data_IF_005184699526
#
_entry.id   IF_005184699526
#
_cell.length_a   1.000
_cell.length_b   1.000
_cell.length_c   1.000
_cell.angle_alpha   90.00
_cell.angle_beta   90.00
_cell.angle_gamma   90.00
#
_symmetry.space_group_name_H-M   'P 1'
#
loop_
_entity.id
_entity.type
_entity.pdbx_description
1 polymer ?
#
# COMPACT_ATOMS: atom_id res chain seq x y z
N UNK A 1 -50.43 -44.59 -24.26
CA UNK A 1 -49.19 -44.95 -23.22
C UNK A 1 -49.30 -44.01 -22.45
N UNK A 2 -49.29 -44.27 -21.46
CA UNK A 2 -48.13 -44.49 -20.46
C UNK A 2 -46.95 -43.52 -20.21
N UNK A 3 -46.40 -42.74 -18.99
CA UNK A 3 -46.99 -43.16 -17.82
C UNK A 3 -45.91 -41.76 -17.71
N UNK A 4 -46.17 -41.05 -15.89
CA UNK A 4 -46.66 -41.33 -14.99
C UNK A 4 -46.64 -40.57 -13.74
N UNK A 5 -47.59 -39.64 -12.80
CA UNK A 5 -47.38 -39.54 -11.36
C UNK A 5 -46.82 -37.91 -11.32
N UNK A 6 -47.96 -37.09 -11.30
CA UNK A 6 -48.52 -37.18 -9.74
C UNK A 6 -47.58 -36.36 -8.58
N UNK A 7 -47.66 -35.28 -8.10
CA UNK A 7 -48.14 -35.10 -7.14
C UNK A 7 -48.40 -33.39 -6.80
N UNK A 8 -49.66 -33.20 -6.95
CA UNK A 8 -50.30 -31.63 -6.47
C UNK A 8 -50.18 -31.73 -4.59
N UNK A 9 -50.31 -30.57 -4.04
CA UNK A 9 -51.06 -29.34 -4.24
C UNK A 9 -50.53 -28.16 -3.03
N UNK A 10 -50.82 -27.10 -2.85
CA UNK A 10 -51.88 -26.59 -2.15
C UNK A 10 -51.68 -24.85 -1.92
N UNK A 11 -52.61 -24.21 -2.03
CA UNK A 11 -53.15 -22.99 -1.48
C UNK A 11 -52.28 -22.03 -1.63
N UNK A 12 -52.80 -20.76 -1.56
CA UNK A 12 -54.54 -20.22 -2.15
C UNK A 12 -53.99 -18.82 -2.13
N UNK A 13 -54.94 -18.06 -2.98
CA UNK A 13 -55.76 -16.55 -2.75
C UNK A 13 -54.86 -15.46 -2.70
N UNK A 14 -54.62 -14.53 -3.10
CA UNK A 14 -55.65 -13.50 -3.41
C UNK A 14 -55.84 -12.46 -2.20
N UNK A 15 -55.46 -11.08 -2.30
CA UNK A 15 -56.45 -10.36 -3.00
C UNK A 15 -55.45 -8.44 -3.58
N UNK A 16 -55.48 -8.05 -4.50
CA UNK A 16 -55.97 -7.28 -5.03
C UNK A 16 -56.66 -5.81 -3.91
N UNK A 17 -56.38 -4.70 -3.72
CA UNK A 17 -55.94 -3.95 -4.69
C UNK A 17 -55.43 -2.39 -4.24
N UNK A 18 -54.26 -1.52 -5.06
CA UNK A 18 -55.09 -0.34 -5.35
C UNK A 18 -55.48 0.70 -3.86
N UNK A 19 -55.57 1.99 -4.08
CA UNK A 19 -55.44 2.99 -4.01
C UNK A 19 -54.60 4.13 -3.50
N UNK A 20 -54.77 5.11 -4.34
CA UNK A 20 -54.03 5.84 -4.23
C UNK A 20 -53.41 7.61 -2.89
N UNK A 21 -52.64 8.04 -2.70
CA UNK A 21 -52.55 10.09 -2.93
C UNK A 21 -51.89 10.49 -2.04
N UNK A 22 -50.41 10.91 -2.51
CA UNK A 22 -49.65 12.09 -2.09
C UNK A 22 -49.44 12.44 -1.14
N UNK A 23 -48.03 12.69 -0.90
CA UNK A 23 -47.90 13.75 -0.10
C UNK A 23 -46.29 13.77 1.03
N UNK A 24 -45.18 14.83 0.49
CA UNK A 24 -44.17 15.24 1.23
C UNK A 24 -43.14 14.06 1.39
N UNK A 25 -42.08 14.72 0.06
CA UNK A 25 -40.67 15.43 0.64
C UNK A 25 -39.59 14.45 1.78
N UNK A 26 -38.64 13.68 1.28
CA UNK A 26 -37.26 14.21 2.07
C UNK A 26 -36.38 13.31 1.35
N UNK A 27 -35.27 14.49 1.90
CA UNK A 27 -33.97 14.57 1.50
C UNK A 27 -33.26 13.31 0.30
N UNK A 28 -32.52 13.41 -0.64
CA UNK A 28 -31.73 12.56 -0.94
C UNK A 28 -30.74 12.97 -0.08
N UNK A 29 -30.22 12.84 1.11
CA UNK A 29 -28.78 12.57 1.15
C UNK A 29 -28.12 11.13 1.01
N UNK A 30 -27.76 11.48 -0.05
CA UNK A 30 -26.51 10.73 -0.54
C UNK A 30 -25.73 9.69 1.32
N UNK A 31 -26.02 8.97 1.86
CA UNK A 31 -25.91 8.55 3.27
C UNK A 31 -24.35 7.78 2.77
N UNK A 32 -23.32 7.51 3.38
CA UNK A 32 -21.97 7.23 3.48
C UNK A 32 -22.23 6.16 3.15
N UNK A 33 -21.84 4.78 1.78
CA UNK A 33 -21.92 3.97 1.35
C UNK A 33 -21.14 2.83 2.25
N UNK A 34 -22.25 1.41 2.28
CA UNK A 34 -22.07 0.59 3.46
C UNK A 34 -21.60 -0.43 3.00
N UNK A 35 -20.14 -0.27 2.59
CA UNK A 35 -19.07 -1.75 2.74
C UNK A 35 -17.85 -2.02 2.70
N UNK A 36 -17.45 -0.65 3.14
CA UNK A 36 -15.89 -0.63 3.68
C UNK A 36 -15.40 -0.96 4.94
N UNK A 37 -15.56 -2.35 5.54
CA UNK A 37 -14.82 -2.27 6.96
C UNK A 37 -14.24 -1.29 7.59
N UNK A 38 -14.44 -0.12 8.28
CA UNK A 38 -13.69 0.56 8.81
C UNK A 38 -12.25 -0.36 9.52
N UNK A 39 -11.44 0.86 9.21
CA UNK A 39 -10.05 0.14 9.74
C UNK A 39 -9.79 -0.70 11.26
N UNK A 40 -9.98 -1.46 11.36
CA UNK A 40 -10.01 -2.18 13.27
C UNK A 40 -9.27 -0.82 13.80
N UNK A 41 -9.67 -0.46 14.64
CA UNK A 41 -8.98 0.83 15.20
C UNK A 41 -7.50 -0.01 15.35
N UNK A 42 -7.47 -0.83 16.10
CA UNK A 42 -5.85 -1.31 16.36
C UNK A 42 -5.08 -1.17 14.51
N UNK A 43 -5.32 -1.63 13.77
CA UNK A 43 -4.39 -1.52 12.48
C UNK A 43 -3.99 0.11 12.64
N UNK A 44 -4.85 1.07 12.88
CA UNK A 44 -4.47 2.65 11.83
C UNK A 44 -4.14 2.72 13.27
N UNK A 45 -3.74 2.57 14.79
CA UNK A 45 -2.93 2.53 15.75
C UNK A 45 -1.43 1.81 15.46
N UNK A 46 -1.57 1.04 14.73
CA UNK A 46 -0.31 0.51 15.02
C UNK A 46 0.66 0.93 13.64
N UNK A 47 -0.30 1.37 12.21
CA UNK A 47 0.42 2.33 11.36
C UNK A 47 1.06 3.66 12.15
N UNK A 48 -0.15 4.40 12.88
CA UNK A 48 0.62 5.30 12.89
C UNK A 48 1.44 5.29 14.16
N UNK A 49 1.66 4.47 14.95
CA UNK A 49 2.86 4.14 15.88
C UNK A 49 4.16 3.49 14.89
N UNK A 50 3.81 3.25 13.98
CA UNK A 50 5.19 2.60 13.12
C UNK A 50 5.43 3.95 12.25
N UNK A 51 4.43 4.83 11.79
CA UNK A 51 5.35 5.54 11.28
C UNK A 51 6.03 6.83 11.99
N UNK A 52 5.55 6.98 13.63
CA UNK A 52 6.50 7.62 14.35
C UNK A 52 7.62 6.79 14.34
N UNK A 53 8.02 5.59 14.81
CA UNK A 53 8.97 5.04 15.04
C UNK A 53 9.90 5.41 14.26
N UNK A 54 9.44 4.74 12.85
CA UNK A 54 10.58 5.39 11.76
C UNK A 54 10.81 6.49 11.53
N UNK A 55 9.82 7.35 11.94
CA UNK A 55 10.45 9.24 11.67
C UNK A 55 11.32 9.67 12.62
N UNK A 56 11.57 8.88 13.99
CA UNK A 56 11.93 8.98 14.94
C UNK A 56 13.80 7.97 15.00
N UNK A 57 13.95 7.58 13.91
CA UNK A 57 14.46 6.80 13.54
C UNK A 57 14.89 5.21 14.37
N UNK A 58 13.83 4.80 15.10
CA UNK A 58 13.40 3.46 15.80
C UNK A 58 12.75 2.28 14.86
N UNK A 59 13.88 2.27 13.73
CA UNK A 59 13.65 1.31 12.75
C UNK A 59 13.16 -0.25 13.72
N UNK A 60 14.01 -0.74 14.30
CA UNK A 60 13.76 -2.31 14.98
C UNK A 60 12.69 -2.48 15.26
N UNK A 61 12.11 -1.46 16.29
CA UNK A 61 10.83 -1.50 16.79
C UNK A 61 9.89 -1.02 15.61
N UNK A 62 9.55 -0.28 14.87
CA UNK A 62 8.88 -0.22 13.55
C UNK A 62 9.15 -1.87 13.03
N UNK A 63 10.28 -2.20 12.54
CA UNK A 63 10.19 -3.32 12.01
C UNK A 63 9.53 -4.39 12.45
N UNK A 64 9.93 -5.22 13.91
CA UNK A 64 8.43 -5.89 14.86
C UNK A 64 7.47 -5.64 14.86
N UNK A 65 7.31 -4.29 14.88
CA UNK A 65 5.63 -4.46 14.65
C UNK A 65 5.06 -4.57 13.39
N UNK A 66 5.52 -3.94 12.57
CA UNK A 66 5.10 -3.98 11.10
C UNK A 66 4.99 -5.70 10.92
N UNK A 67 6.45 -6.42 11.12
CA UNK A 67 6.20 -7.42 11.02
C UNK A 67 5.28 -8.28 11.51
N UNK A 68 4.72 -8.41 12.58
CA UNK A 68 3.56 -8.96 13.36
C UNK A 68 2.36 -9.10 12.62
N UNK A 69 2.37 -7.67 12.19
CA UNK A 69 1.12 -7.25 11.28
C UNK A 69 0.88 -7.79 10.15
N UNK A 70 1.93 -7.89 9.23
CA UNK A 70 2.33 -8.85 7.82
C UNK A 70 1.76 -10.30 8.30
N UNK A 71 1.95 -10.79 9.12
CA UNK A 71 1.53 -12.05 9.13
C UNK A 71 0.35 -12.55 9.75
N UNK A 72 -0.64 -11.55 10.25
CA UNK A 72 -2.01 -11.41 10.33
C UNK A 72 -2.69 -11.59 9.11
N UNK A 73 -2.02 -11.59 8.33
CA UNK A 73 -2.73 -11.32 6.24
C UNK A 73 -3.14 -9.97 5.82
N UNK A 74 -2.84 -8.68 6.38
CA UNK A 74 -3.29 -7.69 5.93
C UNK A 74 -1.99 -7.17 4.78
N UNK A 75 -2.63 -7.13 3.42
CA UNK A 75 -1.96 -7.04 2.07
C UNK A 75 -2.29 -5.46 2.23
N UNK A 76 -1.71 -4.82 2.88
CA UNK A 76 -2.06 -3.32 3.11
C UNK A 76 -0.98 -2.42 2.28
N UNK A 77 -1.55 -1.59 1.53
CA UNK A 77 -0.43 -0.88 0.42
C UNK A 77 0.19 0.23 1.51
N UNK A 78 -0.44 0.49 2.53
CA UNK A 78 0.34 1.38 2.86
C UNK A 78 1.27 0.83 4.24
N UNK A 79 0.84 -0.39 4.41
CA UNK A 79 1.68 -0.95 5.49
C UNK A 79 3.13 -1.44 4.81
N UNK A 80 2.97 -2.08 3.65
CA UNK A 80 3.80 -2.33 2.79
C UNK A 80 5.40 -1.21 2.37
N UNK A 81 4.46 0.06 2.33
CA UNK A 81 4.89 1.32 2.10
C UNK A 81 5.97 1.25 3.08
N UNK A 82 5.44 1.86 4.20
CA UNK A 82 5.90 1.67 5.73
C UNK A 82 7.11 1.05 6.26
N UNK A 83 6.73 -0.15 6.05
CA UNK A 83 7.76 -1.49 5.94
C UNK A 83 8.63 -1.53 4.91
N UNK A 84 8.61 -0.97 3.62
CA UNK A 84 9.58 -0.42 2.99
C UNK A 84 10.44 0.43 3.57
N UNK A 85 10.11 1.78 4.06
CA UNK A 85 10.98 2.76 4.67
C UNK A 85 11.51 2.26 5.59
N UNK A 86 11.14 1.72 6.76
CA UNK A 86 11.91 1.02 7.65
C UNK A 86 12.52 0.37 7.79
N UNK A 87 12.70 -1.20 6.42
CA UNK A 87 13.73 -1.42 6.24
C UNK A 87 14.88 -1.04 5.31
N UNK A 88 14.69 0.24 4.67
CA UNK A 88 15.68 0.76 3.75
C UNK A 88 16.44 1.66 4.97
N UNK A 89 15.98 2.69 5.94
CA UNK A 89 16.31 3.34 6.80
C UNK A 89 17.25 2.86 7.35
N UNK A 90 16.41 1.47 8.44
CA UNK A 90 17.74 0.99 9.08
C UNK A 90 19.21 0.48 8.43
N UNK A 91 18.93 0.35 7.19
CA UNK A 91 20.56 -0.24 6.35
C UNK A 91 21.02 1.61 6.50
N UNK A 92 20.40 2.65 5.99
CA UNK A 92 20.51 3.86 6.25
C UNK A 92 21.45 4.43 7.21
N UNK A 93 20.98 4.57 8.20
CA UNK A 93 21.28 5.18 9.80
C UNK A 93 22.33 4.58 10.69
N UNK A 94 22.24 3.10 10.49
CA UNK A 94 22.61 2.06 11.48
C UNK A 94 23.57 1.48 11.18
N UNK A 95 24.43 0.55 12.26
CA UNK A 95 25.42 -0.39 11.70
C UNK A 95 24.18 -1.53 11.19
N UNK A 96 24.35 -1.57 9.75
CA UNK A 96 24.06 -3.52 9.68
C UNK A 96 24.95 -4.01 8.78
N UNK A 97 24.90 -5.20 9.33
CA UNK A 97 26.34 -6.27 8.67
C UNK A 97 25.67 -6.94 7.86
N UNK A 98 26.00 -7.76 7.07
CA UNK A 98 26.04 -8.77 6.13
C UNK A 98 25.54 -10.09 6.85
N UNK A 99 24.82 -10.73 7.01
CA UNK A 99 23.67 -11.01 5.75
C UNK A 99 22.38 -10.57 6.13
N UNK A 100 22.42 -9.41 7.14
CA UNK A 100 21.13 -9.08 7.65
C UNK A 100 20.88 -7.80 6.69
N UNK A 101 21.98 -6.75 6.09
CA UNK A 101 21.75 -5.67 5.68
C UNK A 101 20.94 -6.28 4.22
N UNK A 102 21.82 -7.37 3.09
CA UNK A 102 21.32 -7.80 2.01
C UNK A 102 19.39 -8.23 2.47
N UNK A 103 19.21 -8.82 3.50
CA UNK A 103 17.80 -9.40 3.97
C UNK A 103 16.36 -7.91 3.57
N UNK A 104 17.60 -7.34 4.70
CA UNK A 104 16.28 -6.17 4.45
C UNK A 104 16.45 -4.87 3.28
N UNK A 105 17.74 -4.90 2.60
CA UNK A 105 17.58 -4.38 1.06
C UNK A 105 16.42 -4.61 0.58
N UNK A 106 15.89 -6.51 0.19
CA UNK A 106 15.50 -7.25 0.22
C UNK A 106 14.11 -7.36 0.01
N UNK A 107 14.03 -6.82 1.47
CA UNK A 107 12.30 -6.44 2.40
C UNK A 107 12.21 -5.12 1.54
N UNK A 108 12.84 -4.42 1.37
CA UNK A 108 12.48 -3.31 0.77
C UNK A 108 12.19 -3.19 -0.40
N UNK A 109 12.79 -3.82 -1.40
CA UNK A 109 12.72 -4.00 -2.48
C UNK A 109 10.93 -4.68 -2.89
N UNK A 110 10.86 -5.87 -2.46
CA UNK A 110 9.44 -6.05 -2.43
C UNK A 110 8.77 -5.40 -1.91
N UNK A 111 8.92 -4.72 -0.96
CA UNK A 111 7.58 -3.77 -0.37
C UNK A 111 7.41 -2.85 -1.33
N UNK A 112 8.49 -1.84 -1.63
CA UNK A 112 8.11 -1.32 -3.28
C UNK A 112 7.75 -1.15 -4.06
N UNK A 113 8.14 -2.90 -4.78
CA UNK A 113 7.47 -3.61 -5.99
C UNK A 113 6.12 -3.91 -5.81
N UNK A 114 5.46 -4.35 -4.71
CA UNK A 114 3.92 -4.63 -4.11
C UNK A 114 3.62 -3.30 -4.01
N UNK A 115 3.92 -2.26 -3.72
CA UNK A 115 3.23 -0.49 -3.67
C UNK A 115 3.00 -0.53 -4.89
N UNK A 116 4.06 -0.70 -5.92
CA UNK A 116 4.01 0.13 -7.25
C UNK A 116 2.88 -0.86 -8.31
N UNK A 117 2.41 -2.07 -8.08
CA UNK A 117 2.22 -3.14 -8.66
C UNK A 117 0.63 -2.49 -8.25
N UNK A 118 0.13 -1.93 -6.71
CA UNK A 118 -0.91 -1.84 -6.54
C UNK A 118 -1.32 -0.61 -7.02
N UNK A 119 -0.20 0.35 -7.14
CA UNK A 119 -0.30 1.69 -7.70
C UNK A 119 0.92 2.40 -8.12
N UNK A 120 1.10 2.67 -9.47
CA UNK A 120 2.16 2.38 -10.46
C UNK A 120 2.29 3.92 -10.46
N UNK A 121 1.66 5.05 -10.26
CA UNK A 121 1.16 6.42 -10.00
C UNK A 121 2.17 6.55 -8.77
N UNK A 122 2.58 5.92 -8.03
CA UNK A 122 2.83 6.05 -6.38
C UNK A 122 5.05 7.08 -6.52
N UNK A 123 4.92 8.10 -6.89
CA UNK A 123 5.89 8.36 -7.35
C UNK A 123 6.79 8.38 -6.36
N UNK A 124 6.32 8.51 -5.37
CA UNK A 124 7.21 8.35 -3.76
C UNK A 124 8.01 7.31 -3.49
N UNK A 125 7.02 6.26 -3.78
CA UNK A 125 7.29 4.61 -3.56
C UNK A 125 8.54 4.01 -4.99
N UNK A 126 8.60 5.04 -5.75
CA UNK A 126 9.22 4.86 -6.63
C UNK A 126 10.37 5.26 -6.79
N UNK A 127 10.91 6.64 -6.07
CA UNK A 127 11.92 7.25 -5.89
C UNK A 127 12.52 6.23 -4.84
N UNK A 128 11.99 5.82 -3.30
CA UNK A 128 12.14 5.42 -2.15
C UNK A 128 12.84 3.80 -3.53
N UNK A 129 12.50 3.26 -3.92
CA UNK A 129 12.62 2.23 -4.65
C UNK A 129 14.01 2.10 -5.36
N UNK A 130 14.13 3.70 -5.96
CA UNK A 130 15.43 3.98 -6.43
C UNK A 130 16.59 4.22 -5.41
N UNK A 131 16.67 4.77 -4.47
CA UNK A 131 17.07 4.66 -3.36
C UNK A 131 17.32 3.34 -3.15
N UNK A 132 17.37 2.27 -2.68
CA UNK A 132 17.27 1.44 -2.34
C UNK A 132 18.67 0.32 -3.10
N UNK A 133 18.14 0.31 -4.58
CA UNK A 133 18.40 0.07 -5.49
C UNK A 133 20.43 0.96 -5.43
N UNK A 134 20.02 1.95 -5.62
CA UNK A 134 21.05 2.93 -4.87
C UNK A 134 22.26 2.53 -3.45
N UNK A 135 21.09 2.10 -2.53
CA UNK A 135 22.30 1.50 -1.52
C UNK A 135 22.71 -0.12 -1.61
N UNK A 136 22.39 -0.38 -2.65
CA UNK A 136 22.93 -2.37 -2.88
C UNK A 136 23.51 -2.07 -3.93
N UNK A 137 24.17 -0.46 -4.13
CA UNK A 137 24.98 -0.25 -5.63
C UNK A 137 24.68 -0.96 -6.91
N UNK A 138 23.95 -1.20 -7.27
CA UNK A 138 23.11 -1.39 -8.63
C UNK A 138 22.44 -0.14 -9.07
N UNK A 139 23.55 0.44 -9.52
CA UNK A 139 23.78 1.77 -10.25
C UNK A 139 22.37 1.96 -11.25
N UNK A 140 22.59 0.76 -11.98
CA UNK A 140 21.57 0.64 -13.36
C UNK A 140 20.27 0.48 -13.14
N UNK A 141 19.58 -0.42 -11.85
CA UNK A 141 17.84 0.36 -11.48
C UNK A 141 18.00 1.42 -11.06
N UNK A 142 18.87 1.70 -9.89
CA UNK A 142 18.76 3.19 -9.37
C UNK A 142 18.55 4.40 -10.44
N UNK A 143 19.22 4.11 -11.53
CA UNK A 143 19.13 5.50 -12.74
C UNK A 143 17.58 5.16 -13.04
N UNK A 144 17.33 3.94 -13.37
CA UNK A 144 15.67 3.45 -14.17
C UNK A 144 14.87 4.58 -13.72
N UNK A 145 14.72 4.07 -12.27
CA UNK A 145 13.73 4.42 -11.65
C UNK A 145 13.78 6.37 -10.52
N UNK A 146 15.17 6.34 -10.99
CA UNK A 146 15.14 8.23 -10.89
C UNK A 146 14.72 8.56 -11.89
N UNK A 147 15.76 8.47 -13.33
CA UNK A 147 14.47 8.31 -14.24
C UNK A 147 13.42 8.84 -15.06
N UNK A 148 12.99 7.67 -14.75
CA UNK A 148 11.13 7.51 -14.74
C UNK A 148 10.47 8.48 -13.37
N UNK A 149 10.87 8.69 -11.88
CA UNK A 149 10.41 9.50 -11.23
C UNK A 149 10.25 10.95 -11.79
N UNK A 150 11.57 11.14 -12.58
CA UNK A 150 11.73 12.73 -12.99
C UNK A 150 11.40 13.01 -14.12
N UNK A 151 10.57 12.01 -14.91
CA UNK A 151 8.76 12.73 -15.75
C UNK A 151 7.80 13.10 -15.18
N UNK A 152 7.55 13.00 -13.82
CA UNK A 152 6.90 13.53 -13.14
C UNK A 152 6.59 15.28 -13.01
N UNK A 153 5.78 15.58 -11.88
CA UNK A 153 5.97 17.07 -11.72
C UNK A 153 6.33 16.58 -9.95
N UNK A 154 7.34 17.32 -10.03
CA UNK A 154 7.93 17.60 -8.63
C UNK A 154 8.32 18.44 -8.31
N UNK A 155 8.06 18.72 -6.64
CA UNK A 155 8.53 19.64 -5.99
C UNK A 155 10.25 19.95 -6.11
N UNK A 156 10.70 21.22 -6.77
CA UNK A 156 12.11 21.38 -7.06
C UNK A 156 13.10 20.52 -5.92
N UNK A 157 12.93 20.60 -4.78
CA UNK A 157 13.81 20.34 -3.48
C UNK A 157 14.05 18.50 -3.78
N UNK A 158 12.99 18.03 -4.02
CA UNK A 158 12.75 16.55 -4.17
C UNK A 158 13.49 15.87 -6.06
N UNK A 159 13.24 17.15 -6.76
CA UNK A 159 14.27 16.79 -8.09
C UNK A 159 15.68 16.98 -7.59
N UNK A 160 15.99 17.86 -6.92
CA UNK A 160 17.41 17.79 -6.68
C UNK A 160 18.05 17.06 -6.10
N UNK A 161 17.17 16.60 -4.95
CA UNK A 161 17.77 15.34 -4.29
C UNK A 161 17.95 14.18 -4.79
N UNK A 162 17.03 13.99 -6.02
CA UNK A 162 17.21 12.97 -6.98
C UNK A 162 18.57 13.16 -7.83
N UNK A 163 18.66 14.37 -8.21
CA UNK A 163 20.02 14.47 -9.06
C UNK A 163 21.47 14.83 -8.81
N UNK A 164 21.23 14.61 -6.88
CA UNK A 164 22.48 14.22 -6.44
C UNK A 164 22.72 12.34 -6.07
N UNK A 165 21.78 12.13 -5.92
CA UNK A 165 22.34 10.39 -6.24
C UNK A 165 22.64 10.30 -7.45
N UNK A 166 21.56 10.15 -8.99
CA UNK A 166 22.65 10.62 -10.20
C UNK A 166 23.58 11.02 -10.35
N UNK A 167 24.25 12.15 -9.24
CA UNK A 167 25.77 12.61 -10.03
C UNK A 167 26.61 12.06 -8.91
N UNK A 168 25.94 11.15 -7.71
CA UNK A 168 26.97 10.47 -7.26
C UNK A 168 27.41 9.02 -7.88
N UNK A 169 26.17 8.30 -8.67
CA UNK A 169 26.64 7.28 -9.32
C UNK A 169 27.69 7.54 -10.59
N UNK A 170 27.41 8.65 -11.70
CA UNK A 170 28.15 8.94 -12.36
C UNK A 170 29.52 9.43 -11.96
N UNK A 171 29.77 9.36 -10.71
CA UNK A 171 31.45 9.50 -10.23
C UNK A 171 31.34 8.03 -9.55
N UNK A 172 30.57 7.38 -9.38
CA UNK A 172 31.32 5.84 -8.91
C UNK A 172 32.11 5.05 -10.42
N UNK A 173 31.62 5.81 -11.92
CA UNK A 173 31.74 4.99 -12.95
C UNK A 173 32.99 5.65 -13.22
N UNK A 174 33.63 6.63 -13.10
CA UNK A 174 34.56 7.03 -13.33
C UNK A 174 35.69 7.05 -13.23
#
# INVERSE_FOLDING_TARGET
MLNRLLRLPLRTLACALLFAAGGRADAHADGPEPDQPAPRPAIAETMENARLLVSIGHFDEALSLLRTHRKAGAADTELLFVLGLASAGKVQHGPVVEPERQALLDEAVAAFRKVLAARPEYVRARIELATVFFLMEDDRLARKHFEQALADELPSWVAEHIRLFLAKMDARKR
#
